data_IF_359970671636
#
_entry.id   IF_359970671636
#
_cell.length_a   1.000
_cell.length_b   1.000
_cell.length_c   1.000
_cell.angle_alpha   90.00
_cell.angle_beta   90.00
_cell.angle_gamma   90.00
#
_symmetry.space_group_name_H-M   'P 1'
#
loop_
_entity.id
_entity.type
_entity.pdbx_description
1 polymer ?
#
# COMPACT_ATOMS: atom_id res chain seq x y z
N UNK A 1 -11.95 38.11 -18.61
CA UNK A 1 -12.58 36.61 -17.73
C UNK A 1 -11.50 36.16 -16.40
N UNK A 2 -11.90 35.89 -15.52
CA UNK A 2 -11.36 35.63 -14.42
C UNK A 2 -11.09 34.02 -14.39
N UNK A 3 -9.87 34.24 -14.44
CA UNK A 3 -9.46 32.46 -15.07
C UNK A 3 -9.70 31.45 -13.82
N UNK A 4 -10.71 30.46 -13.83
CA UNK A 4 -11.16 29.49 -13.47
C UNK A 4 -9.89 29.12 -12.64
N UNK A 5 -9.39 29.29 -11.09
CA UNK A 5 -7.99 28.52 -10.16
C UNK A 5 -8.64 27.42 -9.94
N UNK A 6 -7.64 26.68 -10.45
CA UNK A 6 -8.01 25.11 -10.07
C UNK A 6 -7.22 24.40 -8.89
N UNK A 7 -8.05 23.97 -7.40
CA UNK A 7 -7.40 23.80 -6.89
C UNK A 7 -7.15 22.07 -6.77
N UNK A 8 -6.25 22.11 -5.73
CA UNK A 8 -5.88 20.24 -5.57
C UNK A 8 -6.28 20.24 -4.16
N UNK A 9 -7.26 18.52 -4.67
CA UNK A 9 -7.07 18.23 -2.62
C UNK A 9 -6.68 17.30 -2.36
N UNK A 10 -5.48 16.20 -1.74
CA UNK A 10 -5.04 15.74 -1.93
C UNK A 10 -5.08 15.55 -0.62
N UNK A 11 -6.11 13.70 -0.25
CA UNK A 11 -6.20 13.28 0.87
C UNK A 11 -5.94 12.16 1.11
N UNK A 12 -5.32 11.71 2.45
CA UNK A 12 -4.94 9.87 2.52
C UNK A 12 -6.82 9.50 3.04
N UNK A 13 -6.79 7.89 2.63
CA UNK A 13 -7.52 6.94 2.69
C UNK A 13 -7.69 6.42 3.98
N UNK A 14 -7.34 5.74 4.91
CA UNK A 14 -7.33 5.23 6.17
C UNK A 14 -7.08 5.64 7.19
N UNK A 15 -8.39 6.12 8.31
CA UNK A 15 -8.15 6.83 9.29
C UNK A 15 -8.29 8.21 9.16
N UNK A 16 -8.45 8.51 7.66
CA UNK A 16 -8.36 9.76 7.02
C UNK A 16 -10.35 10.25 6.58
N UNK A 17 -10.06 9.76 5.16
CA UNK A 17 -11.48 9.49 4.65
C UNK A 17 -12.12 8.74 5.03
N UNK A 18 -12.04 7.60 5.20
CA UNK A 18 -12.35 5.89 5.72
C UNK A 18 -12.20 6.33 7.39
N UNK A 19 -13.21 6.40 7.81
CA UNK A 19 -13.60 6.23 9.40
C UNK A 19 -14.28 5.47 10.24
N UNK A 20 -14.27 4.61 11.06
CA UNK A 20 -14.78 3.43 11.29
C UNK A 20 -15.35 2.49 10.33
N UNK A 21 -14.66 2.10 9.62
CA UNK A 21 -15.08 1.20 8.16
C UNK A 21 -16.16 2.06 6.78
N UNK A 22 -15.67 3.56 7.42
CA UNK A 22 -17.04 3.90 6.28
C UNK A 22 -16.30 5.56 6.39
N UNK A 23 -16.99 6.05 4.90
CA UNK A 23 -16.86 7.45 4.36
C UNK A 23 -17.91 8.30 4.57
N UNK A 24 -18.17 9.37 5.60
CA UNK A 24 -19.39 10.07 5.70
C UNK A 24 -19.94 10.45 4.87
N UNK A 25 -21.65 10.65 4.80
CA UNK A 25 -21.79 11.71 3.87
C UNK A 25 -21.65 12.77 3.22
N UNK A 26 -21.30 13.53 4.31
CA UNK A 26 -20.66 14.93 4.66
C UNK A 26 -19.52 15.13 3.42
N UNK A 27 -18.61 13.87 3.54
CA UNK A 27 -17.04 14.45 2.97
C UNK A 27 -17.45 13.68 1.95
N UNK A 28 -18.47 12.45 1.39
CA UNK A 28 -18.52 12.34 -0.14
C UNK A 28 -19.47 13.60 -0.70
N UNK A 29 -20.24 14.22 0.04
CA UNK A 29 -21.02 15.47 -1.03
C UNK A 29 -19.79 16.76 -0.71
N UNK A 30 -18.84 16.24 0.02
CA UNK A 30 -17.84 17.67 -0.08
C UNK A 30 -16.90 17.59 -0.91
N UNK A 31 -16.37 16.31 -1.63
CA UNK A 31 -15.74 15.70 -2.55
C UNK A 31 -16.36 15.94 -3.87
N UNK A 32 -17.51 15.50 -4.03
CA UNK A 32 -18.54 15.56 -5.38
C UNK A 32 -18.18 17.30 -5.29
N UNK A 33 -18.79 18.34 -4.94
CA UNK A 33 -18.84 19.62 -4.77
C UNK A 33 -17.76 20.42 -5.27
N UNK A 34 -16.16 19.70 -4.69
CA UNK A 34 -15.08 19.83 -5.20
C UNK A 34 -15.37 19.85 -6.16
N UNK A 35 -15.57 18.79 -7.07
CA UNK A 35 -15.49 18.14 -8.48
C UNK A 35 -15.95 18.89 -9.22
N UNK A 36 -17.18 19.26 -8.70
CA UNK A 36 -18.39 20.21 -9.70
C UNK A 36 -18.21 21.35 -9.61
N UNK A 37 -17.01 22.11 -8.70
CA UNK A 37 -16.50 23.55 -8.77
C UNK A 37 -15.02 23.41 -9.72
N UNK A 38 -14.82 22.02 -10.44
CA UNK A 38 -13.87 22.55 -11.38
C UNK A 38 -12.50 22.19 -10.48
N UNK A 39 -12.28 21.37 -9.23
CA UNK A 39 -11.05 21.62 -8.65
C UNK A 39 -10.63 19.87 -8.57
N UNK A 40 -9.19 19.42 -8.48
CA UNK A 40 -8.92 18.70 -8.29
C UNK A 40 -9.01 17.66 -7.23
N UNK A 41 -9.62 15.89 -7.38
CA UNK A 41 -9.43 15.15 -6.11
C UNK A 41 -8.51 14.12 -6.64
N UNK A 42 -7.27 14.19 -5.40
CA UNK A 42 -6.10 12.98 -5.35
C UNK A 42 -6.55 11.97 -4.03
N UNK A 43 -6.61 11.02 -4.23
CA UNK A 43 -6.42 9.69 -3.08
C UNK A 43 -5.21 9.37 -2.86
N UNK A 44 -4.64 9.54 -1.69
CA UNK A 44 -2.95 9.09 -1.74
C UNK A 44 -3.45 8.04 -0.84
N UNK A 45 -2.71 6.77 -0.55
CA UNK A 45 -2.59 5.38 0.32
C UNK A 45 -1.75 4.51 -0.13
N UNK A 46 -1.37 4.20 1.41
CA UNK A 46 -0.80 2.95 0.94
C UNK A 46 -1.31 1.40 0.47
N UNK A 47 -2.55 1.46 -0.32
CA UNK A 47 -3.33 0.16 -0.65
C UNK A 47 -2.84 0.36 -1.50
N UNK A 48 -2.95 -1.00 -2.56
CA UNK A 48 -3.22 -0.88 -4.03
C UNK A 48 -4.13 -0.86 -4.72
N UNK A 49 -4.35 -0.70 -6.10
CA UNK A 49 -5.82 -0.69 -7.09
C UNK A 49 -7.08 -1.64 -6.44
N UNK A 50 -6.44 -2.75 -6.03
CA UNK A 50 -7.75 -3.38 -6.13
C UNK A 50 -7.85 -3.29 -4.40
N UNK A 51 -7.48 -3.08 -3.72
CA UNK A 51 -7.65 -2.09 -2.42
C UNK A 51 -8.41 -1.09 -2.41
N UNK A 52 -7.99 -0.22 -3.03
CA UNK A 52 -9.09 1.28 -3.38
C UNK A 52 -10.06 0.85 -4.25
N UNK A 53 -10.47 0.25 -5.00
CA UNK A 53 -11.69 -0.47 -5.44
C UNK A 53 -12.36 -1.38 -4.63
N UNK A 54 -12.04 -1.75 -3.68
CA UNK A 54 -12.77 -2.95 -2.94
C UNK A 54 -13.53 -1.54 -1.90
N UNK A 55 -12.70 -0.29 -1.72
CA UNK A 55 -13.70 0.47 -0.88
C UNK A 55 -14.78 1.23 -1.93
N UNK A 56 -14.44 1.87 -2.89
CA UNK A 56 -15.12 2.70 -4.14
C UNK A 56 -16.55 1.70 -4.34
N UNK A 57 -16.07 0.25 -4.30
CA UNK A 57 -17.74 -0.28 -4.68
C UNK A 57 -18.48 -0.19 -3.69
N UNK A 58 -18.17 0.51 -2.21
CA UNK A 58 -19.23 0.51 -0.91
C UNK A 58 -19.79 2.30 -1.12
N UNK A 59 -18.42 2.84 -1.06
CA UNK A 59 -18.22 4.72 -1.36
C UNK A 59 -17.61 5.01 -2.68
N UNK A 60 -18.80 5.29 -3.78
CA UNK A 60 -18.37 5.75 -4.64
C UNK A 60 -18.34 7.26 -5.05
N UNK A 61 -16.86 7.52 -4.94
CA UNK A 61 -16.98 9.10 -5.25
C UNK A 61 -15.70 9.22 -6.46
N UNK A 62 -16.32 10.32 -7.30
CA UNK A 62 -15.13 10.85 -8.60
C UNK A 62 -13.46 11.62 -7.90
N UNK A 63 -12.65 10.66 -8.39
CA UNK A 63 -11.11 11.02 -7.79
C UNK A 63 -10.35 11.25 -9.94
N UNK A 64 -9.37 12.20 -9.76
CA UNK A 64 -8.25 12.61 -10.78
C UNK A 64 -6.85 11.79 -11.09
N UNK A 65 -7.07 11.11 -9.45
CA UNK A 65 -5.46 10.43 -9.90
C UNK A 65 -5.97 9.82 -8.46
N UNK A 66 -4.91 8.40 -8.55
CA UNK A 66 -4.91 7.77 -7.49
C UNK A 66 -3.33 7.67 -6.86
N UNK A 67 -2.46 7.79 -5.60
CA UNK A 67 -1.08 7.72 -5.00
C UNK A 67 -1.19 6.52 -4.53
N UNK A 68 -0.83 5.15 -4.83
CA UNK A 68 -0.81 3.98 -4.50
C UNK A 68 0.36 3.71 -4.34
N UNK A 69 0.22 2.58 -2.88
CA UNK A 69 1.58 2.04 -2.51
C UNK A 69 2.72 2.57 -1.86
N UNK A 70 2.02 3.73 -1.09
CA UNK A 70 2.84 5.03 -0.78
C UNK A 70 3.97 5.72 -1.33
N UNK A 71 3.14 5.81 -2.76
CA UNK A 71 3.80 6.44 -3.86
C UNK A 71 4.72 5.70 -5.15
N UNK A 72 4.52 4.63 -4.76
CA UNK A 72 5.09 3.38 -5.89
C UNK A 72 4.50 3.58 -7.15
N UNK A 73 3.23 3.78 -7.18
CA UNK A 73 2.10 3.93 -8.10
C UNK A 73 1.20 5.34 -8.03
N UNK A 74 1.15 5.60 -9.12
CA UNK A 74 0.03 7.12 -9.53
C UNK A 74 -0.57 6.44 -10.91
N UNK A 75 -1.77 6.57 -10.62
CA UNK A 75 -2.93 6.34 -12.08
C UNK A 75 -3.57 7.74 -11.98
N UNK A 76 -3.90 7.68 -12.99
CA UNK A 76 -4.90 9.02 -13.02
C UNK A 76 -6.66 8.37 -13.44
N UNK A 77 -7.25 9.25 -13.30
CA UNK A 77 -8.67 8.01 -13.76
C UNK A 77 -9.19 7.59 -14.53
N UNK A 78 -8.38 7.07 -16.07
CA UNK A 78 -8.53 6.25 -16.77
C UNK A 78 -7.51 5.27 -16.48
N UNK A 79 -7.01 4.99 -15.32
CA UNK A 79 -5.88 3.87 -14.96
C UNK A 79 -4.90 3.95 -16.11
N UNK A 80 -4.23 4.95 -16.47
CA UNK A 80 -3.17 5.51 -17.02
C UNK A 80 -2.34 5.63 -16.37
N UNK A 81 -0.73 5.17 -16.37
CA UNK A 81 0.32 5.05 -15.25
C UNK A 81 0.67 6.44 -15.87
N UNK A 82 0.95 7.60 -14.67
CA UNK A 82 1.57 8.93 -14.60
C UNK A 82 2.92 8.52 -13.82
N UNK A 83 3.28 8.00 -13.27
CA UNK A 83 4.32 7.43 -12.33
C UNK A 83 4.22 5.65 -11.77
N UNK A 84 5.82 5.17 -11.84
CA UNK A 84 5.90 4.30 -10.63
C UNK A 84 7.62 4.45 -10.54
N UNK A 85 7.32 3.52 -9.32
CA UNK A 85 8.92 3.11 -9.06
C UNK A 85 8.87 1.52 -8.65
N UNK A 86 9.81 0.67 -8.67
CA UNK A 86 9.57 -0.39 -8.61
C UNK A 86 10.75 -1.49 -8.10
N UNK A 87 10.66 -2.11 -7.57
CA UNK A 87 11.54 -3.07 -6.99
C UNK A 87 11.81 -4.22 -7.89
N UNK A 88 12.89 -5.16 -8.03
CA UNK A 88 12.91 -5.81 -9.21
C UNK A 88 13.02 -7.15 -7.90
N UNK A 89 12.76 -8.40 -8.06
CA UNK A 89 12.39 -9.45 -7.90
C UNK A 89 13.29 -9.70 -6.75
N UNK A 90 15.07 -9.94 -7.48
CA UNK A 90 16.22 -10.03 -7.03
C UNK A 90 16.42 -9.48 -5.89
N UNK A 91 15.79 -8.33 -5.64
CA UNK A 91 15.60 -7.46 -4.28
C UNK A 91 15.12 -7.80 -3.42
N UNK A 92 13.34 -8.12 -3.80
CA UNK A 92 12.48 -8.39 -2.54
C UNK A 92 12.95 -10.45 -2.56
N UNK A 93 13.22 -10.80 -3.23
CA UNK A 93 13.09 -12.34 -3.09
C UNK A 93 14.99 -12.36 -1.97
N UNK A 94 16.16 -11.29 -2.21
CA UNK A 94 17.02 -11.16 -1.32
C UNK A 94 16.65 -10.67 0.19
N UNK A 95 15.18 -9.94 0.18
CA UNK A 95 15.17 -9.51 1.41
C UNK A 95 13.99 -10.69 1.92
N UNK A 96 13.34 -10.99 1.88
CA UNK A 96 12.88 -12.72 2.19
C UNK A 96 14.00 -13.69 2.27
N UNK A 97 14.74 -14.25 2.03
CA UNK A 97 15.95 -15.19 2.38
C UNK A 97 16.68 -14.13 3.55
N UNK A 98 16.98 -13.19 3.83
CA UNK A 98 17.40 -12.42 4.97
C UNK A 98 16.34 -12.59 6.09
N UNK A 99 15.28 -12.35 6.13
CA UNK A 99 14.40 -12.07 7.09
C UNK A 99 13.52 -13.27 7.20
N UNK A 100 13.05 -13.91 6.60
CA UNK A 100 11.96 -15.05 6.70
C UNK A 100 12.34 -16.18 7.70
N UNK A 101 13.56 -16.67 8.16
CA UNK A 101 13.61 -17.20 9.11
C UNK A 101 13.66 -16.66 10.58
N UNK A 102 13.98 -15.32 10.41
CA UNK A 102 13.51 -14.42 11.83
C UNK A 102 12.86 -15.15 13.04
N UNK A 103 11.76 -15.81 12.71
CA UNK A 103 10.91 -15.91 13.86
C UNK A 103 9.86 -15.11 14.05
N UNK A 104 9.71 -14.12 14.21
CA UNK A 104 8.77 -12.79 14.88
C UNK A 104 8.47 -11.88 13.32
N UNK A 105 9.20 -12.24 12.46
CA UNK A 105 8.92 -11.17 10.91
C UNK A 105 7.91 -12.08 10.02
N UNK A 106 6.75 -11.17 9.83
CA UNK A 106 6.21 -11.25 9.12
C UNK A 106 6.34 -10.65 7.56
N UNK A 107 5.85 -10.41 6.25
CA UNK A 107 6.10 -10.01 4.86
C UNK A 107 5.47 -10.17 4.04
N UNK A 108 4.87 -8.90 3.61
CA UNK A 108 4.01 -9.00 2.65
C UNK A 108 4.72 -8.16 1.15
N UNK A 109 3.97 -8.20 0.03
CA UNK A 109 4.62 -7.21 -1.04
C UNK A 109 3.48 -6.98 -1.80
N UNK A 110 3.68 -6.22 -2.74
CA UNK A 110 2.30 -5.26 -3.76
C UNK A 110 3.28 -5.36 -5.29
N UNK A 111 2.08 -5.78 -5.67
CA UNK A 111 2.49 -5.38 -7.77
C UNK A 111 2.26 -4.04 -7.92
N UNK A 112 1.03 -3.31 -7.39
CA UNK A 112 0.76 -2.20 -7.75
C UNK A 112 -1.34 -2.70 -7.87
N UNK A 113 -1.18 -3.88 -8.49
CA UNK A 113 -2.60 -3.80 -8.35
C UNK A 113 -3.20 -4.77 -7.15
N UNK A 114 -2.16 -6.17 -6.69
CA UNK A 114 -2.60 -6.63 -5.61
C UNK A 114 -1.52 -6.57 -4.35
N UNK A 115 -1.91 -7.06 -3.34
CA UNK A 115 -1.01 -7.36 -2.29
C UNK A 115 -0.64 -9.15 -1.89
N UNK A 116 0.28 -9.58 -1.71
CA UNK A 116 0.91 -10.64 -1.39
C UNK A 116 1.17 -10.77 0.13
N UNK A 117 0.63 -11.00 0.64
CA UNK A 117 1.18 -11.91 2.36
C UNK A 117 1.75 -13.09 2.08
N UNK A 118 3.09 -13.42 2.39
CA UNK A 118 3.69 -14.60 2.43
C UNK A 118 3.51 -15.38 4.05
N UNK A 119 2.71 -16.41 3.59
CA UNK A 119 2.53 -17.51 4.94
C UNK A 119 3.96 -17.55 5.61
N UNK A 120 4.06 -17.84 6.52
CA UNK A 120 5.17 -18.10 7.70
C UNK A 120 4.02 -18.91 8.75
N UNK A 121 4.15 -19.93 8.95
CA UNK A 121 3.98 -21.09 10.03
C UNK A 121 4.94 -21.11 11.13
N UNK A 122 5.95 -20.56 10.88
CA UNK A 122 7.09 -20.72 11.87
C UNK A 122 6.40 -19.05 12.99
N UNK A 123 5.92 -18.70 12.66
CA UNK A 123 5.58 -16.90 12.98
C UNK A 123 4.46 -17.46 13.88
N UNK A 124 4.21 -17.08 15.16
CA UNK A 124 2.70 -17.20 16.14
C UNK A 124 2.24 -15.27 15.92
N UNK A 125 0.72 -15.48 14.96
CA UNK A 125 0.91 -14.31 14.40
C UNK A 125 -1.08 -14.01 15.77
N UNK A 126 -1.10 -15.19 17.24
CA UNK A 126 -1.92 -14.86 18.16
C UNK A 126 -1.25 -12.86 18.34
N UNK A 127 -0.32 -12.59 18.58
CA UNK A 127 -0.52 -11.11 18.63
C UNK A 127 -1.11 -9.58 17.96
N UNK A 128 -1.40 -10.28 16.24
CA UNK A 128 -1.64 -10.18 15.64
C UNK A 128 -3.18 -9.35 16.01
N UNK A 129 -4.13 -8.33 15.60
CA UNK A 129 -5.67 -8.22 15.73
C UNK A 129 -5.68 -9.25 14.49
N UNK A 130 -6.88 -9.81 14.81
CA UNK A 130 -7.47 -11.35 14.13
C UNK A 130 -7.60 -10.72 12.42
N UNK A 131 -8.53 -9.33 12.64
CA UNK A 131 -8.74 -8.78 11.36
C UNK A 131 -7.53 -8.51 10.84
N UNK A 132 -6.14 -8.14 11.29
CA UNK A 132 -5.03 -7.87 9.49
C UNK A 132 -5.22 -8.68 8.96
N UNK A 133 -4.41 -9.88 9.61
CA UNK A 133 -4.13 -11.17 8.25
C UNK A 133 -5.65 -11.51 7.73
N UNK A 134 -6.69 -11.33 7.82
CA UNK A 134 -8.09 -11.54 6.73
C UNK A 134 -7.98 -10.23 6.13
N UNK A 135 -7.66 -8.90 6.08
CA UNK A 135 -7.30 -7.92 5.40
C UNK A 135 -6.69 -8.05 4.10
N UNK A 136 -5.79 -9.33 4.12
CA UNK A 136 -5.18 -9.52 2.95
C UNK A 136 -5.60 -10.79 1.93
N UNK A 137 -6.26 -10.38 1.26
CA UNK A 137 -6.92 -11.51 0.13
C UNK A 137 -5.88 -12.64 -0.79
N UNK A 138 -4.91 -12.09 -1.06
CA UNK A 138 -3.91 -13.53 -1.38
C UNK A 138 -2.78 -13.20 -0.33
N UNK A 139 -2.68 -14.77 0.32
CA UNK A 139 -2.07 -15.32 0.93
C UNK A 139 -1.47 -16.92 0.51
N UNK A 140 0.30 -16.20 0.10
CA UNK A 140 1.25 -17.34 -0.93
C UNK A 140 1.95 -17.97 -0.05
N UNK A 141 2.32 -19.00 -0.21
CA UNK A 141 3.68 -19.67 0.44
C UNK A 141 5.08 -19.12 -0.25
N UNK A 142 6.41 -19.40 0.75
CA UNK A 142 7.57 -18.91 0.51
C UNK A 142 8.12 -18.92 -1.08
N UNK A 143 7.62 -20.27 -1.24
CA UNK A 143 7.89 -20.78 -2.74
C UNK A 143 7.52 -20.29 -4.20
N UNK A 144 6.57 -19.57 -3.88
CA UNK A 144 5.27 -19.06 -5.31
C UNK A 144 5.96 -17.25 -5.20
N UNK A 145 6.34 -16.62 -3.55
CA UNK A 145 6.67 -15.60 -3.45
C UNK A 145 8.18 -15.35 -4.58
N UNK A 146 9.17 -16.73 -4.16
CA UNK A 146 10.55 -16.89 -4.45
C UNK A 146 10.41 -16.76 -6.07
N UNK A 147 9.85 -17.44 -6.50
CA UNK A 147 9.41 -17.93 -7.87
C UNK A 147 8.56 -16.23 -8.62
N UNK A 148 8.11 -15.57 -7.95
CA UNK A 148 7.35 -14.46 -8.82
C UNK A 148 8.35 -13.70 -9.72
N UNK A 149 8.53 -14.03 -10.28
CA UNK A 149 9.19 -12.66 -11.51
C UNK A 149 8.72 -11.57 -11.55
N UNK A 150 9.51 -10.59 -11.50
CA UNK A 150 8.50 -9.21 -11.48
C UNK A 150 8.84 -7.56 -11.16
N UNK A 151 8.10 -7.25 -11.32
CA UNK A 151 8.32 -5.62 -10.76
C UNK A 151 7.43 -5.56 -9.66
N UNK A 152 7.52 -5.00 -8.32
CA UNK A 152 6.88 -4.97 -7.24
C UNK A 152 6.61 -3.23 -6.62
N UNK A 153 6.10 -2.61 -6.17
CA UNK A 153 5.99 -1.85 -5.56
C UNK A 153 6.24 -1.23 -4.33
N UNK A 154 6.14 -2.29 -3.58
CA UNK A 154 6.37 -1.83 -2.37
C UNK A 154 6.59 -3.10 -1.57
N UNK A 155 7.66 -3.11 -0.35
CA UNK A 155 7.82 -4.62 0.17
C UNK A 155 7.86 -4.18 1.71
N UNK A 156 7.02 -4.87 2.50
CA UNK A 156 6.70 -4.61 4.01
C UNK A 156 7.55 -5.51 4.65
N UNK A 157 8.11 -5.51 5.61
CA UNK A 157 8.53 -6.12 7.17
C UNK A 157 8.40 -5.52 8.08
N UNK A 158 7.38 -6.52 9.05
CA UNK A 158 7.33 -6.30 10.33
C UNK A 158 7.34 -7.17 11.15
N UNK A 159 7.44 -6.69 12.69
CA UNK A 159 7.12 -7.45 13.99
C UNK A 159 6.07 -7.90 14.29
N UNK A 160 6.00 -9.17 14.42
CA UNK A 160 4.65 -9.38 15.03
C UNK A 160 4.07 -9.06 16.48
N UNK A 161 5.66 -8.96 17.35
CA UNK A 161 5.82 -8.50 18.78
C UNK A 161 5.47 -7.31 18.77
N UNK A 162 5.52 -6.33 17.57
CA UNK A 162 5.13 -5.20 17.46
C UNK A 162 6.75 -4.04 18.33
N UNK A 163 8.01 -5.11 18.46
CA UNK A 163 9.40 -4.25 18.64
C UNK A 163 9.78 -3.19 17.75
N UNK A 164 9.52 -1.74 17.96
CA UNK A 164 10.26 -0.60 16.90
C UNK A 164 12.11 -0.99 16.85
N UNK A 165 12.42 -1.32 17.94
CA UNK A 165 14.04 -1.46 18.06
C UNK A 165 13.95 -2.39 16.88
N UNK A 166 13.71 -3.62 17.04
CA UNK A 166 13.56 -4.82 15.75
C UNK A 166 13.26 -3.91 14.31
N UNK A 167 12.23 -3.53 13.97
CA UNK A 167 11.78 -2.65 12.93
C UNK A 167 12.69 -2.03 12.80
N UNK A 168 13.73 -0.50 13.31
CA UNK A 168 15.05 -0.08 12.72
C UNK A 168 16.13 -1.14 12.47
N UNK A 169 16.00 -2.13 13.32
CA UNK A 169 17.36 -2.65 13.20
C UNK A 169 17.28 -3.54 11.88
N UNK A 170 16.17 -3.75 11.57
CA UNK A 170 15.71 -4.25 9.73
C UNK A 170 15.69 -3.37 9.02
N UNK A 171 15.26 -2.22 9.01
CA UNK A 171 14.96 -1.17 7.98
C UNK A 171 16.95 -0.73 7.84
N UNK A 172 17.69 -0.80 8.55
CA UNK A 172 18.81 -0.62 8.52
C UNK A 172 19.81 -1.34 7.68
N UNK A 173 19.35 -2.26 7.94
CA UNK A 173 20.06 -3.66 7.61
C UNK A 173 20.08 -3.75 5.90
N UNK A 174 18.22 -3.49 5.51
CA UNK A 174 17.97 -3.41 4.31
C UNK A 174 18.37 -2.75 3.43
N UNK A 175 18.26 -1.09 4.08
CA UNK A 175 18.82 0.02 3.59
C UNK A 175 20.96 -0.03 3.55
N UNK A 176 21.57 -0.75 4.12
CA UNK A 176 22.95 -1.04 4.19
C UNK A 176 22.94 -1.68 3.15
N UNK A 177 22.62 -2.59 2.38
CA UNK A 177 22.32 -4.25 1.66
C UNK A 177 21.44 -3.52 0.42
N UNK A 178 20.54 -3.00 0.16
CA UNK A 178 19.61 -2.59 -0.63
C UNK A 178 19.40 -1.16 -0.99
N UNK A 179 19.96 0.11 -0.26
CA UNK A 179 19.34 1.33 -0.57
C UNK A 179 19.79 2.06 -1.60
N UNK A 180 20.25 1.47 -2.70
CA UNK A 180 20.26 1.72 -3.65
C UNK A 180 18.72 1.39 -4.45
N UNK A 181 18.30 0.62 -4.14
CA UNK A 181 17.24 -0.28 -4.96
C UNK A 181 15.94 0.42 -4.21
N UNK A 182 16.11 0.22 -2.47
CA UNK A 182 14.90 0.52 -1.90
C UNK A 182 14.80 1.82 -1.07
N UNK A 183 13.76 2.29 -0.35
CA UNK A 183 13.80 3.99 0.37
C UNK A 183 13.21 3.05 1.80
N UNK A 184 13.49 3.77 3.02
CA UNK A 184 12.57 3.06 4.08
C UNK A 184 12.67 4.24 4.76
#
# INVERSE_FOLDING_TARGET
MEGIYVKILASDLDGTLIREQKISPKDLNALKKLKESGHKVIVSTGRTLSGVESVFKDFPFEYDYLVLCNGGLILNKNNEVIHEKSIDYTVKNGIIDDFYNDGTLLMYYDNGEDTYLINNSSVDISNLKDDFVETFSSKIEIKDALNSKGTYKMMSVFDVMGSIEKCEDVKNKILDKYGDYVKG
#
